data_IF_785450327097
#
_entry.id   IF_785450327097
#
_cell.length_a   1.000
_cell.length_b   1.000
_cell.length_c   1.000
_cell.angle_alpha   90.00
_cell.angle_beta   90.00
_cell.angle_gamma   90.00
#
_symmetry.space_group_name_H-M   'P 1'
#
loop_
_entity.id
_entity.type
_entity.pdbx_description
1 polymer ?
#
# COMPACT_ATOMS: atom_id res chain seq x y z
N UNK A 1 30.20 -55.83 -45.24
CA UNK A 1 31.07 -54.79 -45.23
C UNK A 1 30.30 -53.94 -44.07
N UNK A 2 30.56 -53.79 -42.60
CA UNK A 2 31.18 -53.26 -41.59
C UNK A 2 30.21 -51.94 -40.90
N UNK A 3 29.60 -52.11 -40.12
CA UNK A 3 28.65 -51.63 -39.24
C UNK A 3 29.87 -51.09 -38.43
N UNK A 4 30.32 -50.04 -37.94
CA UNK A 4 31.08 -49.66 -36.59
C UNK A 4 30.83 -48.21 -36.69
N UNK A 5 29.68 -47.32 -36.12
CA UNK A 5 29.43 -46.12 -35.85
C UNK A 5 27.94 -45.65 -34.78
N UNK A 6 28.26 -46.50 -33.89
CA UNK A 6 27.50 -46.15 -32.49
C UNK A 6 27.74 -46.47 -31.17
N UNK A 7 29.05 -45.75 -30.73
CA UNK A 7 29.31 -46.15 -29.59
C UNK A 7 30.02 -44.57 -28.70
N UNK A 8 30.00 -43.37 -29.35
CA UNK A 8 30.64 -42.14 -28.69
C UNK A 8 29.69 -41.16 -28.32
N UNK A 9 28.25 -41.78 -28.65
CA UNK A 9 27.08 -40.71 -28.41
C UNK A 9 26.31 -40.40 -27.07
N UNK A 10 27.24 -41.54 -26.18
CA UNK A 10 25.95 -41.71 -24.44
C UNK A 10 26.81 -41.32 -23.59
N UNK A 11 28.18 -40.92 -23.92
CA UNK A 11 28.89 -40.65 -22.60
C UNK A 11 28.61 -39.27 -22.58
N UNK A 12 29.08 -38.14 -23.09
CA UNK A 12 28.67 -36.87 -22.71
C UNK A 12 27.45 -36.05 -22.23
N UNK A 13 26.35 -37.17 -22.35
CA UNK A 13 25.06 -36.59 -21.32
C UNK A 13 25.14 -36.72 -19.85
N UNK A 14 26.18 -37.70 -19.76
CA UNK A 14 26.03 -37.88 -17.73
C UNK A 14 26.92 -37.20 -16.91
N UNK A 15 27.80 -36.03 -17.44
CA UNK A 15 28.57 -35.25 -16.80
C UNK A 15 27.71 -33.56 -16.38
N UNK A 16 26.50 -33.35 -17.36
CA UNK A 16 26.35 -32.09 -16.99
C UNK A 16 24.61 -32.36 -15.60
N UNK A 17 24.50 -33.48 -15.20
CA UNK A 17 24.45 -33.26 -13.51
C UNK A 17 25.03 -32.40 -12.63
N UNK A 18 25.58 -31.07 -12.94
CA UNK A 18 26.37 -30.23 -12.20
C UNK A 18 25.09 -30.32 -11.32
N UNK A 19 25.92 -30.45 -10.16
CA UNK A 19 25.59 -30.34 -8.47
C UNK A 19 24.73 -28.71 -8.36
N UNK A 20 22.89 -28.84 -9.02
CA UNK A 20 22.44 -28.16 -7.87
C UNK A 20 22.31 -28.03 -6.47
N UNK A 21 23.76 -28.26 -6.30
CA UNK A 21 23.72 -28.04 -4.24
C UNK A 21 22.81 -27.06 -4.32
N UNK A 22 21.52 -27.15 -3.78
CA UNK A 22 20.18 -26.17 -2.96
C UNK A 22 21.43 -25.75 -2.05
N UNK A 23 21.21 -24.52 -2.60
CA UNK A 23 22.38 -23.06 -1.66
C UNK A 23 21.69 -23.80 -0.29
N UNK A 24 22.75 -24.33 0.54
CA UNK A 24 22.22 -24.56 1.65
C UNK A 24 21.62 -23.02 2.30
N UNK A 25 20.60 -23.09 2.53
CA UNK A 25 19.99 -21.84 3.08
C UNK A 25 21.12 -21.40 4.56
N UNK A 26 21.85 -20.60 4.21
CA UNK A 26 22.32 -20.43 5.52
C UNK A 26 21.15 -20.13 6.23
N UNK A 27 20.83 -21.13 7.41
CA UNK A 27 20.42 -21.01 8.76
C UNK A 27 20.69 -19.59 9.80
N UNK A 28 20.85 -18.80 9.05
CA UNK A 28 20.90 -17.71 10.21
C UNK A 28 19.41 -17.64 11.12
N UNK A 29 19.73 -16.99 11.84
CA UNK A 29 18.29 -16.96 12.94
C UNK A 29 17.71 -15.58 12.85
N UNK A 30 17.26 -16.12 11.55
CA UNK A 30 16.49 -14.88 10.71
C UNK A 30 14.89 -14.74 11.69
N UNK A 31 15.24 -14.86 12.97
CA UNK A 31 14.17 -14.92 14.41
C UNK A 31 13.88 -12.87 14.47
N UNK A 32 12.52 -12.92 14.40
CA UNK A 32 11.84 -11.99 15.25
C UNK A 32 12.48 -12.09 16.25
N UNK A 33 13.34 -11.10 17.05
CA UNK A 33 13.31 -10.95 18.38
C UNK A 33 12.17 -10.28 19.57
N UNK A 34 11.01 -9.84 18.64
CA UNK A 34 9.99 -9.41 19.25
C UNK A 34 8.84 -10.08 18.31
N UNK A 35 8.43 -11.12 18.60
CA UNK A 35 7.57 -11.74 18.07
C UNK A 35 5.98 -11.27 18.08
N UNK A 36 5.42 -10.76 17.22
CA UNK A 36 3.88 -10.51 16.70
C UNK A 36 2.84 -11.49 16.87
N UNK A 37 2.02 -11.53 18.68
CA UNK A 37 1.17 -12.27 18.69
C UNK A 37 0.39 -12.17 17.23
N UNK A 38 -0.07 -13.55 16.43
CA UNK A 38 -1.06 -12.85 15.38
C UNK A 38 -2.87 -12.97 15.93
N UNK A 39 -3.25 -12.25 15.57
CA UNK A 39 -5.04 -12.65 15.51
C UNK A 39 -5.56 -13.26 14.58
N UNK A 40 -6.47 -14.07 15.10
CA UNK A 40 -7.05 -14.80 14.67
C UNK A 40 -8.59 -14.56 14.78
N UNK A 41 -8.93 -14.24 13.95
CA UNK A 41 -10.74 -13.45 13.59
C UNK A 41 -12.01 -15.12 13.94
N UNK A 42 -12.64 -13.97 15.09
CA UNK A 42 -13.91 -15.23 15.33
C UNK A 42 -14.81 -15.27 13.64
N UNK A 43 -14.61 -14.52 13.07
CA UNK A 43 -15.47 -14.50 11.75
C UNK A 43 -17.16 -14.38 12.21
N UNK A 44 -17.99 -13.91 13.68
CA UNK A 44 -19.16 -13.98 14.14
C UNK A 44 -19.85 -13.60 13.33
N UNK A 45 -19.09 -12.17 12.67
CA UNK A 45 -20.23 -11.17 11.99
C UNK A 45 -20.23 -11.87 10.57
N UNK A 46 -19.71 -12.94 10.02
CA UNK A 46 -19.89 -13.30 8.49
C UNK A 46 -21.23 -13.73 8.18
N UNK A 47 -22.03 -13.48 7.75
CA UNK A 47 -23.02 -13.94 6.50
C UNK A 47 -23.92 -13.40 7.21
N UNK A 48 -23.75 -12.54 8.08
CA UNK A 48 -25.30 -11.82 8.69
C UNK A 48 -25.22 -10.65 7.42
N UNK A 49 -27.23 -10.71 7.25
CA UNK A 49 -28.00 -9.85 6.65
C UNK A 49 -27.51 -8.04 7.02
N UNK A 50 -26.99 -7.52 7.58
CA UNK A 50 -26.66 -6.77 7.76
C UNK A 50 -25.61 -5.78 6.72
N UNK A 51 -25.51 -4.67 6.08
CA UNK A 51 -25.40 -4.24 5.00
C UNK A 51 -24.04 -3.78 5.43
N UNK A 52 -22.96 -3.93 4.74
CA UNK A 52 -21.41 -3.70 4.87
C UNK A 52 -21.36 -1.51 4.93
N UNK A 53 -20.91 -1.15 6.02
CA UNK A 53 -21.28 0.54 6.07
C UNK A 53 -19.55 0.70 5.67
N UNK A 54 -18.56 0.08 6.38
CA UNK A 54 -17.35 0.38 5.96
C UNK A 54 -16.39 -0.38 5.61
N UNK A 55 -15.68 -0.11 4.79
CA UNK A 55 -14.45 -0.72 4.28
C UNK A 55 -13.02 -0.33 4.12
N UNK A 56 -12.18 -1.19 4.81
CA UNK A 56 -10.65 -1.08 4.76
C UNK A 56 -9.84 -1.57 4.13
N UNK A 57 -9.12 -1.14 2.91
CA UNK A 57 -8.37 -2.01 1.86
C UNK A 57 -6.72 -1.67 2.28
N UNK A 58 -6.37 -2.95 2.82
CA UNK A 58 -4.90 -2.81 3.32
C UNK A 58 -4.10 -3.00 2.44
N UNK A 59 -3.07 -2.54 1.71
CA UNK A 59 -1.74 -2.66 1.01
C UNK A 59 -0.51 -2.74 1.19
N UNK A 60 -0.18 -4.36 1.30
CA UNK A 60 1.74 -4.49 1.52
C UNK A 60 1.99 -3.99 0.25
N UNK A 61 2.62 -2.83 0.05
CA UNK A 61 3.00 -2.88 -1.81
C UNK A 61 4.19 -3.66 -2.14
N UNK A 62 4.45 -3.69 -3.31
CA UNK A 62 5.50 -5.51 -3.43
C UNK A 62 4.99 -6.42 -2.53
N UNK A 63 4.39 -7.04 -1.87
CA UNK A 63 3.81 -7.78 -1.15
C UNK A 63 3.74 -9.18 -1.62
N UNK A 64 4.52 -10.13 -2.35
CA UNK A 64 4.30 -11.24 -2.85
C UNK A 64 4.49 -12.23 -1.79
N UNK A 65 4.13 -13.48 -2.24
CA UNK A 65 3.90 -14.79 -1.67
C UNK A 65 5.55 -15.33 -0.87
N UNK A 66 6.37 -14.82 -1.26
CA UNK A 66 7.94 -15.02 -0.61
C UNK A 66 8.04 -13.77 0.07
N UNK A 67 7.01 -13.07 0.02
CA UNK A 67 7.41 -11.70 1.64
C UNK A 67 6.39 -12.64 2.52
N UNK A 68 5.32 -12.89 2.47
CA UNK A 68 4.57 -13.73 3.15
C UNK A 68 5.10 -15.05 4.19
N UNK A 69 5.54 -15.47 3.54
CA UNK A 69 6.53 -16.80 3.34
C UNK A 69 7.66 -16.93 4.29
N UNK A 70 8.42 -15.35 4.02
CA UNK A 70 9.64 -14.49 4.92
C UNK A 70 9.23 -14.54 6.59
N UNK A 71 7.77 -13.81 6.41
CA UNK A 71 7.40 -12.66 7.32
C UNK A 71 7.09 -13.94 8.56
N UNK A 72 6.32 -14.95 7.93
CA UNK A 72 5.72 -15.77 8.89
C UNK A 72 7.06 -16.49 9.01
N UNK A 73 8.19 -17.05 8.45
CA UNK A 73 9.48 -17.69 9.15
C UNK A 73 10.10 -16.77 10.20
N UNK A 74 9.89 -15.65 10.10
CA UNK A 74 10.88 -14.92 10.89
C UNK A 74 9.49 -14.80 12.17
N UNK A 75 8.81 -14.66 12.30
CA UNK A 75 7.80 -14.49 13.00
C UNK A 75 7.02 -16.11 13.64
N UNK A 76 7.99 -17.08 13.59
CA UNK A 76 7.88 -18.10 14.41
C UNK A 76 6.68 -19.06 13.89
N UNK A 77 6.56 -18.73 12.13
CA UNK A 77 5.63 -19.85 11.89
C UNK A 77 3.94 -19.03 11.95
N UNK A 78 3.93 -17.72 12.19
CA UNK A 78 2.60 -17.38 13.13
C UNK A 78 2.53 -15.74 12.06
N UNK A 79 1.27 -15.28 10.96
CA UNK A 79 0.87 -13.88 10.80
C UNK A 79 -0.54 -13.84 10.66
N UNK A 80 -0.69 -12.45 10.95
CA UNK A 80 -2.36 -12.08 10.92
C UNK A 80 -2.87 -12.80 9.66
N UNK A 81 -2.37 -12.00 8.72
CA UNK A 81 -2.67 -12.41 7.21
C UNK A 81 -3.31 -14.08 6.89
N UNK A 82 -2.38 -14.97 7.27
CA UNK A 82 -2.37 -15.95 7.24
C UNK A 82 -3.81 -16.86 8.03
N UNK A 83 -4.03 -15.67 8.77
CA UNK A 83 -5.10 -16.64 9.60
C UNK A 83 -6.76 -16.16 8.93
N UNK A 84 -6.57 -15.31 7.88
CA UNK A 84 -7.99 -15.11 6.90
C UNK A 84 -8.68 -15.66 6.67
N UNK A 85 -9.87 -16.03 6.76
CA UNK A 85 -11.00 -16.72 5.86
C UNK A 85 -10.93 -17.46 4.42
N UNK A 86 -10.32 -16.29 3.95
CA UNK A 86 -10.55 -16.38 2.26
C UNK A 86 -9.39 -15.84 1.89
N UNK A 87 -8.58 -16.33 0.57
CA UNK A 87 -7.81 -16.56 -0.22
C UNK A 87 -7.70 -16.12 -1.37
N UNK A 88 -7.31 -15.28 -2.59
CA UNK A 88 -7.69 -15.24 -4.23
C UNK A 88 -6.48 -14.65 -4.51
N UNK A 89 -6.53 -14.30 -5.83
CA UNK A 89 -5.39 -14.26 -6.80
C UNK A 89 -5.54 -13.06 -7.60
N UNK A 90 -4.64 -12.31 -7.75
CA UNK A 90 -5.37 -11.18 -8.65
C UNK A 90 -4.41 -11.17 -9.89
N UNK A 91 -4.42 -10.70 -11.23
CA UNK A 91 -3.49 -10.57 -12.18
C UNK A 91 -2.89 -9.09 -12.20
N UNK A 92 -1.97 -9.06 -11.72
CA UNK A 92 -1.28 -7.86 -11.60
C UNK A 92 -0.81 -6.94 -12.56
N UNK A 93 -0.47 -7.48 -13.14
CA UNK A 93 -0.07 -6.94 -14.93
C UNK A 93 -0.38 -5.59 -15.30
N UNK A 94 0.58 -4.13 -15.36
CA UNK A 94 -0.42 -3.66 -16.36
C UNK A 94 -1.03 -3.43 -17.44
N UNK A 95 -1.36 -2.48 -17.81
CA UNK A 95 -1.78 -2.48 -19.22
C UNK A 95 -0.93 -2.62 -20.41
N UNK A 96 0.61 -2.18 -19.97
CA UNK A 96 1.70 -1.75 -20.83
C UNK A 96 2.76 -2.70 -20.63
N UNK A 97 2.90 -3.34 -19.34
CA UNK A 97 3.79 -4.21 -19.25
C UNK A 97 3.59 -5.22 -17.94
N UNK A 98 4.15 -6.26 -18.53
CA UNK A 98 4.10 -7.75 -17.53
C UNK A 98 4.57 -7.47 -16.08
N UNK A 99 5.64 -6.89 -15.72
CA UNK A 99 5.57 -6.66 -14.45
C UNK A 99 5.06 -5.08 -13.94
N UNK A 100 3.68 -4.81 -13.26
CA UNK A 100 3.61 -3.59 -12.68
C UNK A 100 4.25 -2.99 -12.04
N UNK A 101 3.78 -1.00 -11.65
CA UNK A 101 4.60 -0.47 -10.88
C UNK A 101 3.61 0.00 -10.14
N UNK A 102 3.44 0.68 -9.11
CA UNK A 102 2.65 0.96 -7.72
C UNK A 102 1.57 1.79 -8.36
N UNK A 103 1.96 3.08 -9.27
CA UNK A 103 1.03 3.48 -9.82
C UNK A 103 -0.02 2.98 -11.13
N UNK A 104 0.30 2.61 -11.28
CA UNK A 104 -0.71 1.57 -12.27
C UNK A 104 -1.12 0.51 -11.16
N UNK A 105 -1.21 -0.05 -10.53
CA UNK A 105 -1.50 -0.62 -9.88
C UNK A 105 -2.35 -0.43 -8.73
N UNK A 106 -2.43 0.80 -7.83
CA UNK A 106 -2.52 1.69 -6.86
C UNK A 106 -4.11 2.30 -7.63
N UNK A 107 -3.72 2.80 -9.22
CA UNK A 107 -4.95 2.96 -10.14
C UNK A 107 -5.96 2.02 -10.25
N UNK A 108 -5.37 0.83 -10.15
CA UNK A 108 -6.16 -0.05 -10.40
C UNK A 108 -7.58 -0.28 -9.25
N UNK A 109 -6.60 -0.78 -8.13
CA UNK A 109 -7.29 -1.18 -6.99
C UNK A 109 -8.58 0.58 -6.75
N UNK A 110 -7.43 2.23 -7.30
CA UNK A 110 -8.80 3.19 -6.90
C UNK A 110 -9.85 3.02 -7.54
N UNK A 111 -9.38 2.45 -9.17
CA UNK A 111 -10.45 2.93 -10.11
C UNK A 111 -11.39 1.74 -10.48
N UNK A 112 -11.18 0.95 -10.33
CA UNK A 112 -11.06 -0.75 -11.05
C UNK A 112 -10.84 -0.89 -12.32
N UNK A 113 -10.20 -0.59 -13.16
CA UNK A 113 -9.34 -0.07 -14.52
C UNK A 113 -7.64 0.11 -14.33
N UNK A 114 -7.49 -0.95 -15.29
CA UNK A 114 -5.56 -0.91 -15.00
C UNK A 114 -5.75 0.23 -16.18
N UNK A 115 -4.05 0.66 -16.25
CA UNK A 115 -3.69 2.03 -16.90
C UNK A 115 -1.88 1.42 -17.42
N UNK A 116 -1.31 2.50 -17.64
CA UNK A 116 -0.24 2.24 -18.07
C UNK A 116 0.58 2.27 -16.83
N UNK A 117 2.29 1.85 -16.44
CA UNK A 117 3.10 2.49 -15.22
C UNK A 117 3.07 3.99 -15.35
N UNK A 118 3.25 4.15 -14.25
CA UNK A 118 3.80 5.38 -13.79
C UNK A 118 2.44 6.30 -13.70
N UNK A 119 0.98 5.56 -14.03
CA UNK A 119 -0.16 6.71 -14.49
C UNK A 119 -1.06 6.61 -13.19
N UNK A 120 -1.63 8.00 -12.55
CA UNK A 120 -2.36 8.11 -11.85
C UNK A 120 -3.82 8.17 -11.01
N UNK A 121 -4.57 7.63 -11.58
CA UNK A 121 -6.69 7.98 -11.58
C UNK A 121 -6.53 8.44 -12.93
N UNK A 122 -5.54 7.80 -14.20
CA UNK A 122 -5.91 8.18 -15.41
C UNK A 122 -6.28 6.67 -16.20
N UNK A 123 -6.47 6.45 -17.30
CA UNK A 123 -6.38 5.18 -18.20
C UNK A 123 -5.48 5.45 -19.12
N UNK A 124 -5.09 4.23 -19.81
CA UNK A 124 -4.01 4.53 -21.16
C UNK A 124 -3.85 5.80 -21.75
N UNK A 125 -4.97 6.42 -22.15
CA UNK A 125 -4.89 7.54 -22.74
C UNK A 125 -4.94 8.33 -22.02
N UNK A 126 -4.64 8.83 -20.64
CA UNK A 126 -4.21 9.89 -20.32
C UNK A 126 -5.78 10.72 -19.90
N UNK A 127 -6.68 9.71 -19.99
CA UNK A 127 -8.05 10.07 -19.53
C UNK A 127 -8.53 9.98 -18.15
N UNK A 128 -8.99 11.35 -16.86
CA UNK A 128 -9.00 10.93 -15.71
C UNK A 128 -10.08 9.80 -15.74
N UNK A 129 -10.03 9.17 -15.12
CA UNK A 129 -10.96 7.97 -14.42
C UNK A 129 -11.26 8.83 -12.80
N UNK A 130 -12.38 8.49 -12.26
CA UNK A 130 -12.69 8.93 -11.26
C UNK A 130 -12.68 7.35 -9.93
N UNK A 131 -11.94 8.05 -9.45
CA UNK A 131 -11.29 7.15 -7.39
C UNK A 131 -12.65 6.87 -7.22
N UNK A 132 -12.39 5.77 -6.16
CA UNK A 132 -12.98 5.24 -5.08
C UNK A 132 -13.48 6.56 -3.96
N UNK A 133 -12.72 7.27 -3.45
CA UNK A 133 -12.99 8.64 -2.73
C UNK A 133 -14.35 9.43 -3.61
N UNK A 134 -14.05 9.16 -4.87
CA UNK A 134 -14.85 10.15 -5.98
C UNK A 134 -15.94 9.85 -6.36
N UNK A 135 -16.24 8.28 -6.48
CA UNK A 135 -17.33 7.43 -6.38
C UNK A 135 -18.30 7.75 -5.42
N UNK A 136 -17.45 7.25 -4.10
CA UNK A 136 -17.97 7.01 -3.02
C UNK A 136 -18.57 8.31 -2.46
N UNK A 137 -17.87 9.41 -2.47
CA UNK A 137 -18.46 10.85 -2.06
C UNK A 137 -19.88 11.43 -2.78
N UNK A 138 -20.24 10.72 -3.94
CA UNK A 138 -21.50 10.56 -4.26
C UNK A 138 -22.81 9.76 -3.75
N UNK A 139 -22.34 9.00 -3.10
CA UNK A 139 -22.84 8.03 -2.02
C UNK A 139 -23.20 8.73 -0.13
N UNK A 140 -22.64 9.47 -0.52
CA UNK A 140 -22.48 10.32 0.97
C UNK A 140 -21.92 9.04 2.20
N UNK A 141 -20.61 8.59 1.53
CA UNK A 141 -19.55 7.83 2.31
C UNK A 141 -17.98 9.04 2.04
N UNK A 142 -17.58 9.14 3.17
CA UNK A 142 -16.41 9.66 3.68
C UNK A 142 -15.04 8.74 3.04
N UNK A 143 -13.38 9.49 2.96
CA UNK A 143 -12.30 8.72 2.60
C UNK A 143 -11.76 9.19 3.25
N UNK A 144 -10.77 8.25 3.70
CA UNK A 144 -9.56 8.65 4.25
C UNK A 144 -8.33 7.42 3.06
N UNK A 145 -6.88 7.96 3.92
CA UNK A 145 -5.63 7.56 3.39
C UNK A 145 -4.84 7.28 4.64
N UNK A 146 -4.02 6.42 4.94
CA UNK A 146 -3.10 6.01 5.82
C UNK A 146 -1.95 5.55 4.98
N UNK A 147 -0.51 5.91 5.47
CA UNK A 147 0.90 5.26 4.55
C UNK A 147 1.78 5.81 5.39
N UNK A 148 2.37 4.51 5.17
CA UNK A 148 3.89 5.26 5.57
C UNK A 148 4.62 4.96 4.81
N UNK A 149 4.58 5.69 3.66
CA UNK A 149 5.30 6.76 2.45
C UNK A 149 4.65 8.07 2.47
N UNK A 150 5.66 8.89 1.91
CA UNK A 150 5.08 10.28 1.73
C UNK A 150 3.36 10.44 1.38
N UNK A 151 2.93 11.47 0.92
CA UNK A 151 1.87 11.76 0.43
C UNK A 151 1.62 11.68 -1.13
N UNK A 152 2.87 12.10 -1.78
CA UNK A 152 2.44 11.80 -3.05
C UNK A 152 3.54 10.49 -3.51
N UNK A 153 3.49 9.45 -2.71
CA UNK A 153 3.87 8.53 -3.15
C UNK A 153 3.03 7.72 -3.88
N UNK A 154 3.14 6.67 -4.63
CA UNK A 154 2.12 6.52 -5.88
C UNK A 154 1.08 5.78 -5.54
N UNK A 155 1.44 4.69 -4.58
CA UNK A 155 -0.02 4.14 -4.20
C UNK A 155 -0.68 5.19 -3.31
N UNK A 156 -0.83 5.65 -2.67
CA UNK A 156 -1.42 6.73 -1.90
C UNK A 156 -2.12 7.76 -2.82
N UNK A 157 -1.43 8.74 -3.44
CA UNK A 157 -1.58 9.67 -5.07
C UNK A 157 -3.14 9.30 -5.62
N UNK A 158 -2.86 7.54 -6.00
CA UNK A 158 -3.78 7.22 -6.71
C UNK A 158 -5.31 7.01 -6.55
N UNK A 159 -4.75 6.96 -5.08
CA UNK A 159 -6.64 7.38 -4.44
C UNK A 159 -7.17 8.98 -4.34
N UNK A 160 -6.60 9.59 -5.33
CA UNK A 160 -6.93 11.23 -4.66
C UNK A 160 -6.35 12.45 -5.61
N UNK A 161 -5.32 11.69 -7.08
CA UNK A 161 -4.60 12.58 -7.41
C UNK A 161 -4.96 11.76 -9.32
N UNK A 162 -5.37 12.96 -9.95
CA UNK A 162 -5.09 12.38 -11.75
C UNK A 162 -3.41 13.00 -12.42
N UNK A 163 -2.55 12.37 -12.49
CA UNK A 163 -1.33 13.05 -12.93
C UNK A 163 -1.10 11.93 -14.27
N UNK A 164 -0.36 11.66 -14.76
CA UNK A 164 0.02 11.10 -16.15
C UNK A 164 1.26 10.35 -15.64
N UNK A 165 2.07 10.63 -14.67
CA UNK A 165 3.23 10.30 -13.92
C UNK A 165 3.38 10.55 -12.74
N UNK A 166 3.82 9.41 -11.68
CA UNK A 166 3.93 9.27 -10.80
C UNK A 166 5.27 10.50 -9.89
N UNK A 167 6.11 10.75 -10.67
CA UNK A 167 7.08 11.66 -10.26
C UNK A 167 6.58 12.76 -10.27
N UNK A 168 5.65 13.47 -10.58
CA UNK A 168 4.85 14.66 -10.84
C UNK A 168 4.81 15.28 -9.16
N UNK A 169 5.12 15.01 -8.55
CA UNK A 169 4.91 15.65 -7.21
C UNK A 169 4.09 16.85 -6.85
N UNK A 170 4.61 17.72 -7.66
CA UNK A 170 4.03 19.63 -7.03
C UNK A 170 2.40 19.50 -7.72
N UNK A 171 2.22 18.76 -8.62
CA UNK A 171 1.12 18.81 -9.23
C UNK A 171 -0.04 17.49 -8.46
N UNK A 172 0.39 16.42 -7.72
CA UNK A 172 0.01 15.87 -7.10
C UNK A 172 -0.10 16.41 -5.65
N UNK A 173 0.80 17.34 -5.34
CA UNK A 173 0.29 18.03 -3.99
C UNK A 173 -1.03 19.21 -4.49
N UNK A 174 -0.72 19.48 -5.60
CA UNK A 174 -1.71 20.32 -6.33
C UNK A 174 -2.99 19.84 -6.66
N UNK A 175 -3.12 18.57 -6.54
CA UNK A 175 -4.63 17.72 -6.75
C UNK A 175 -5.29 17.63 -5.34
N UNK A 176 -4.83 17.53 -4.18
CA UNK A 176 -5.21 17.40 -2.94
C UNK A 176 -6.32 18.39 -2.23
N UNK A 177 -6.47 19.83 -2.64
CA UNK A 177 -7.26 20.31 -1.88
C UNK A 177 -9.13 19.93 -2.83
N UNK A 178 -8.47 19.60 -3.96
CA UNK A 178 -10.18 19.31 -4.83
C UNK A 178 -10.36 17.23 -4.55
N UNK A 179 -9.70 16.85 -3.55
CA UNK A 179 -9.85 15.90 -3.49
C UNK A 179 -10.98 15.20 -2.54
N UNK A 180 -11.58 14.39 -2.85
CA UNK A 180 -12.52 13.62 -1.94
C UNK A 180 -12.04 13.51 -0.60
N UNK A 181 -11.14 13.13 -0.05
CA UNK A 181 -10.34 12.84 1.50
C UNK A 181 -10.83 13.47 2.57
N UNK A 182 -11.35 12.86 3.33
CA UNK A 182 -11.25 13.63 4.56
C UNK A 182 -10.64 13.69 5.75
N UNK A 183 -10.12 12.41 5.35
CA UNK A 183 -8.44 12.25 6.28
C UNK A 183 -7.23 11.97 5.29
N UNK A 184 -6.16 12.17 6.03
CA UNK A 184 -5.01 11.73 5.36
C UNK A 184 -3.48 11.34 6.42
N UNK A 185 -2.95 10.49 5.99
CA UNK A 185 -2.08 10.79 7.13
C UNK A 185 -0.39 10.09 6.40
N UNK A 186 0.70 10.65 6.69
CA UNK A 186 1.51 10.18 5.38
C UNK A 186 2.87 10.32 6.09
N UNK A 187 3.96 10.38 6.01
CA UNK A 187 5.14 10.24 6.47
C UNK A 187 6.10 11.21 6.97
N UNK A 188 5.91 12.72 6.34
CA UNK A 188 6.64 13.71 7.00
C UNK A 188 5.83 14.69 6.38
N UNK A 189 5.94 15.67 7.65
CA UNK A 189 5.72 17.57 7.16
C UNK A 189 6.32 17.98 6.72
N UNK A 190 7.85 17.66 6.58
CA UNK A 190 8.64 18.33 5.77
C UNK A 190 8.67 18.58 4.17
N UNK A 191 7.73 17.36 3.53
CA UNK A 191 7.34 17.38 2.12
C UNK A 191 6.21 18.51 1.65
N UNK A 192 5.25 18.55 2.72
CA UNK A 192 4.35 19.82 2.47
C UNK A 192 5.02 21.39 2.56
N UNK A 193 5.94 21.73 3.87
CA UNK A 193 6.06 22.77 3.89
C UNK A 193 7.38 22.86 2.44
N UNK A 194 7.88 21.88 1.94
CA UNK A 194 8.59 22.24 0.47
C UNK A 194 7.63 22.68 -0.49
N UNK A 195 6.24 22.50 -0.44
CA UNK A 195 5.61 22.99 -1.53
C UNK A 195 5.09 24.61 -2.11
N UNK A 196 4.90 24.97 -2.83
CA UNK A 196 4.59 26.55 -3.03
C UNK A 196 3.45 27.30 -1.82
N UNK A 197 3.70 28.16 -1.08
CA UNK A 197 3.11 28.74 -0.80
C UNK A 197 1.60 28.81 -1.00
N UNK A 198 1.15 29.31 -2.35
CA UNK A 198 -0.02 28.67 -2.72
C UNK A 198 -0.47 27.94 -2.57
N UNK A 199 0.12 26.46 -2.85
CA UNK A 199 -0.16 25.29 -2.54
C UNK A 199 -0.96 24.99 -1.26
N UNK A 200 0.17 25.44 -0.13
CA UNK A 200 0.08 25.47 1.19
C UNK A 200 -1.14 25.91 1.29
N UNK A 201 -1.07 26.94 0.82
CA UNK A 201 -2.46 27.53 1.60
C UNK A 201 -3.64 26.62 1.11
N UNK A 202 -3.96 26.85 -0.26
CA UNK A 202 -5.32 26.09 -0.77
C UNK A 202 -5.61 24.31 0.20
N UNK A 203 -4.38 23.99 0.48
CA UNK A 203 -4.16 22.53 1.44
C UNK A 203 -5.28 22.92 2.99
N UNK A 204 -4.36 24.35 3.25
CA UNK A 204 -5.07 24.32 4.28
C UNK A 204 -6.19 25.19 5.01
N UNK A 205 -6.83 25.48 3.25
CA UNK A 205 -8.01 26.14 3.62
C UNK A 205 -8.86 24.58 3.66
N UNK A 206 -9.54 23.57 2.69
CA UNK A 206 -9.83 22.70 2.99
C UNK A 206 -9.14 21.26 4.46
N UNK A 207 -8.27 21.50 4.47
CA UNK A 207 -7.78 20.60 5.54
C UNK A 207 -7.09 20.98 7.04
N UNK A 208 -7.17 20.61 7.99
CA UNK A 208 -6.56 21.47 10.05
C UNK A 208 -5.09 20.53 9.38
N UNK A 209 -4.39 20.55 9.42
CA UNK A 209 -3.56 20.16 9.04
C UNK A 209 -2.87 19.98 10.45
N UNK A 210 -1.98 18.64 11.25
CA UNK A 210 -1.40 18.65 12.24
C UNK A 210 -0.23 17.71 12.23
N UNK A 211 0.73 17.84 13.29
CA UNK A 211 2.38 17.73 12.99
C UNK A 211 2.31 16.74 14.06
N UNK A 212 1.20 16.41 15.30
CA UNK A 212 0.87 15.68 16.22
C UNK A 212 -0.18 15.82 17.00
N UNK A 213 -0.50 14.49 17.41
CA UNK A 213 -2.20 14.18 17.71
C UNK A 213 -2.72 15.08 18.85
N UNK A 214 -3.59 15.99 18.35
CA UNK A 214 -4.17 17.18 19.21
C UNK A 214 -5.57 16.72 18.85
N UNK A 215 -6.14 16.35 20.31
CA UNK A 215 -7.36 15.88 20.27
C UNK A 215 -8.53 17.18 19.80
N UNK A 216 -8.07 18.19 20.34
CA UNK A 216 -9.03 19.60 19.85
C UNK A 216 -8.90 20.40 18.42
N UNK A 217 -7.93 19.96 18.09
CA UNK A 217 -7.65 20.15 16.45
C UNK A 217 -8.93 18.77 15.84
N UNK A 218 -8.24 17.75 16.44
CA UNK A 218 -9.03 16.21 15.81
C UNK A 218 -10.45 16.78 15.87
N UNK A 219 -10.96 17.18 17.00
CA UNK A 219 -12.59 16.59 16.96
C UNK A 219 -12.96 18.17 16.44
N UNK A 220 -12.21 19.36 16.13
CA UNK A 220 -13.04 20.28 15.17
C UNK A 220 -12.99 20.16 13.78
N UNK A 221 -11.88 19.62 13.58
CA UNK A 221 -11.39 19.27 12.06
C UNK A 221 -12.95 18.60 11.07
N UNK A 222 -13.04 19.21 10.44
CA UNK A 222 -14.07 18.96 8.77
C UNK A 222 -13.53 17.80 7.99
N UNK A 223 -12.30 18.51 8.17
CA UNK A 223 -11.11 17.63 7.19
C UNK A 223 -9.39 17.42 7.82
N UNK A 224 -9.41 16.45 8.02
CA UNK A 224 -8.12 16.45 8.45
C UNK A 224 -6.65 15.50 8.37
N UNK A 225 -5.26 16.50 7.86
CA UNK A 225 -4.38 15.75 7.68
C UNK A 225 -3.21 15.58 8.64
N UNK A 226 -2.31 14.46 8.82
CA UNK A 226 -1.82 14.42 9.99
C UNK A 226 -0.76 14.02 8.97
N UNK A 227 0.31 14.94 9.69
CA UNK A 227 1.89 15.00 8.80
C UNK A 227 3.00 14.87 9.83
N UNK A 228 3.38 14.05 10.65
CA UNK A 228 4.60 13.99 11.59
C UNK A 228 5.59 14.90 11.37
N UNK A 229 6.42 15.42 12.33
CA UNK A 229 6.92 16.49 12.41
C UNK A 229 8.92 15.90 11.84
N UNK A 230 8.93 14.26 12.77
CA UNK A 230 9.75 13.23 12.57
C UNK A 230 9.48 12.56 10.75
N UNK A 231 9.50 12.29 10.12
CA UNK A 231 9.66 11.37 9.10
C UNK A 231 9.03 10.12 9.90
N UNK A 232 8.45 9.68 9.42
CA UNK A 232 7.63 7.88 9.72
C UNK A 232 7.73 7.33 8.20
N UNK A 233 8.24 7.61 7.34
CA UNK A 233 8.92 6.84 6.24
C UNK A 233 9.54 6.16 6.03
N UNK A 234 10.77 6.24 7.30
CA UNK A 234 11.59 4.84 7.47
C UNK A 234 10.82 3.16 7.77
N UNK A 235 11.79 2.62 8.23
CA UNK A 235 11.74 0.93 8.40
C UNK A 235 11.27 0.97 9.75
N UNK A 236 10.59 -0.06 9.97
CA UNK A 236 10.47 -0.63 11.39
C UNK A 236 12.17 -0.94 12.24
N UNK A 237 13.02 -1.28 11.74
CA UNK A 237 14.55 -1.38 12.23
C UNK A 237 14.97 0.06 12.23
N UNK A 238 14.52 1.38 11.89
CA UNK A 238 15.01 2.62 11.55
C UNK A 238 13.99 3.52 12.72
N UNK A 239 13.60 2.81 13.47
CA UNK A 239 12.93 3.20 14.84
C UNK A 239 11.19 4.19 14.24
N UNK A 240 10.55 3.79 13.24
CA UNK A 240 9.09 4.34 13.07
C UNK A 240 8.47 4.07 14.12
N UNK A 241 8.66 2.99 15.11
CA UNK A 241 7.61 2.72 16.29
C UNK A 241 6.39 2.11 15.45
N UNK A 242 5.26 2.82 16.35
CA UNK A 242 4.13 2.13 15.92
C UNK A 242 3.25 3.37 14.98
N UNK A 243 3.57 3.89 14.30
CA UNK A 243 2.88 5.02 13.55
C UNK A 243 1.90 4.44 12.61
N UNK A 244 1.77 3.24 11.99
CA UNK A 244 0.87 3.04 11.13
C UNK A 244 -0.41 2.19 11.99
N UNK A 245 -0.17 1.05 13.00
CA UNK A 245 -1.30 0.80 13.69
C UNK A 245 -1.95 2.19 14.37
N UNK A 246 -1.21 3.01 14.81
CA UNK A 246 -1.93 4.13 15.81
C UNK A 246 -2.36 4.88 15.06
N UNK A 247 -2.11 5.54 13.25
CA UNK A 247 -2.43 6.18 13.10
C UNK A 247 -3.86 5.90 12.30
N UNK A 248 -3.72 4.32 11.94
CA UNK A 248 -4.95 3.28 11.57
C UNK A 248 -5.85 3.54 12.07
N UNK A 249 -5.91 3.36 13.90
CA UNK A 249 -7.12 3.80 14.49
C UNK A 249 -7.71 4.96 14.74
N UNK A 250 -6.53 6.03 14.62
CA UNK A 250 -6.92 7.74 14.69
C UNK A 250 -7.62 7.64 13.60
N UNK A 251 -7.70 7.16 12.42
CA UNK A 251 -8.05 7.19 11.28
C UNK A 251 -9.84 6.84 11.15
N UNK A 252 -9.96 5.67 11.73
CA UNK A 252 -11.28 4.70 12.05
C UNK A 252 -11.96 5.65 12.80
N UNK A 253 -11.58 6.03 13.97
CA UNK A 253 -12.05 6.47 15.15
C UNK A 253 -12.56 7.95 14.41
N UNK A 254 -11.85 8.99 13.88
CA UNK A 254 -11.87 9.77 13.10
C UNK A 254 -13.38 9.84 12.31
N UNK A 255 -13.00 9.11 11.36
CA UNK A 255 -13.77 8.51 9.81
C UNK A 255 -15.45 7.88 10.70
N UNK A 256 -15.16 6.75 11.24
CA UNK A 256 -16.36 6.63 12.04
C UNK A 256 -16.99 7.80 13.10
N UNK A 257 -16.74 8.56 13.79
CA UNK A 257 -17.44 9.97 14.45
C UNK A 257 -18.29 10.84 13.35
N UNK A 258 -17.62 11.18 12.07
CA UNK A 258 -18.54 11.58 10.98
C UNK A 258 -18.95 11.43 9.89
N UNK A 259 -18.81 9.71 9.53
CA UNK A 259 -19.85 9.19 8.90
C UNK A 259 -21.59 9.17 9.22
N UNK A 260 -22.25 8.99 8.32
CA UNK A 260 -23.63 8.71 8.53
C UNK A 260 -23.74 7.56 7.43
N UNK A 261 -23.55 7.29 6.12
CA UNK A 261 -23.29 6.03 5.65
C UNK A 261 -22.33 4.84 5.38
N UNK A 262 -21.03 5.34 6.22
CA UNK A 262 -19.87 4.59 6.32
C UNK A 262 -18.48 4.97 5.93
N UNK A 263 -17.69 4.42 5.75
CA UNK A 263 -16.44 5.19 5.71
C UNK A 263 -15.14 3.96 4.43
N UNK A 264 -15.02 4.17 3.64
CA UNK A 264 -13.69 3.60 2.86
C UNK A 264 -12.45 4.37 3.72
N UNK A 265 -10.77 3.21 4.05
CA UNK A 265 -9.79 3.82 4.39
C UNK A 265 -8.89 3.00 3.81
N UNK A 266 -7.74 3.93 2.71
CA UNK A 266 -6.73 2.80 2.55
C UNK A 266 -5.67 2.96 3.23
N UNK A 267 -5.27 1.82 4.04
CA UNK A 267 -4.19 2.12 4.52
C UNK A 267 -2.52 0.75 3.90
N UNK A 268 -1.77 2.06 3.62
CA UNK A 268 -0.15 1.20 3.14
C UNK A 268 0.91 0.73 3.96
N UNK A 269 1.59 -0.68 3.81
CA UNK A 269 2.29 -0.81 4.09
C UNK A 269 3.33 -0.35 3.04
N UNK A 270 3.95 0.69 2.83
CA UNK A 270 5.30 1.14 1.65
C UNK A 270 6.49 0.22 1.99
N UNK A 271 6.46 0.06 3.37
CA UNK A 271 8.54 -0.13 3.28
C UNK A 271 8.00 -1.86 3.19
N UNK A 272 7.49 -2.86 2.93
CA UNK A 272 7.17 -3.68 2.44
C UNK A 272 8.14 -3.93 0.97
N UNK A 273 7.91 -3.19 -0.17
CA UNK A 273 8.79 -3.09 -0.84
C UNK A 273 9.80 -2.28 -1.37
N UNK A 274 10.09 -1.49 -0.44
CA UNK A 274 11.12 -0.50 -0.29
C UNK A 274 12.21 -1.14 0.39
N UNK A 275 12.01 -2.32 1.38
CA UNK A 275 12.59 -2.98 2.01
C UNK A 275 13.34 -3.92 0.95
N UNK A 276 12.29 -4.35 0.45
CA UNK A 276 12.63 -5.89 -0.64
C UNK A 276 13.21 -5.14 -1.92
N UNK A 277 13.66 -3.87 -2.44
CA UNK A 277 14.38 -3.15 -3.51
C UNK A 277 15.99 -3.36 -3.08
N UNK A 278 16.44 -3.41 -1.88
CA UNK A 278 17.51 -3.32 -1.25
C UNK A 278 18.77 -4.57 -1.04
N UNK A 279 17.60 -5.93 -1.47
CA UNK A 279 17.83 -6.99 -1.41
C UNK A 279 18.86 -7.36 -2.90
#
# INVERSE_FOLDING_TARGET
>A
MNVKFKAHLFIFSLFFCYNLSAQEIVKGDFKNENPQSSYVPSFDMDATDKPVKNVILMIGDGMGLAHICSGMYANQGQLTITNLKTCGFVRTQSANKFTTDSAASGTAYSTGKKTKNGALGMDENNQVIPNLPEKLSGYGYISGIVTTDNLDGATPAAFFAHQPERGMSKEIWADLPNSKLTFFSAGSYELFEKQAPNVQKEIKKEFTIIEEPNDKAIKKSKKLGYLPTKSKTASVNENRGDFLPSTTQMAIDYLSSRSTNGFFLMVEGARIDKSAHSN
#
